data_IF_675673969078
#
_entry.id   IF_675673969078
#
_cell.length_a   1.000
_cell.length_b   1.000
_cell.length_c   1.000
_cell.angle_alpha   90.00
_cell.angle_beta   90.00
_cell.angle_gamma   90.00
#
_symmetry.space_group_name_H-M   'P 1'
#
loop_
_entity.id
_entity.type
_entity.pdbx_description
1 polymer ?
#
# COMPACT_ATOMS: atom_id res chain seq x y z
N UNK A 1 2.09 0.11 -9.65
CA UNK A 1 3.25 0.92 -8.73
C UNK A 1 4.33 0.00 -9.98
N UNK A 2 5.03 0.60 -9.68
CA UNK A 2 6.75 0.25 -10.68
C UNK A 2 7.96 0.55 -9.34
N UNK A 3 8.52 -0.30 -9.38
CA UNK A 3 10.23 0.26 -8.77
C UNK A 3 11.04 1.64 -9.29
N UNK A 4 11.46 2.18 -8.36
CA UNK A 4 12.22 3.33 -8.45
C UNK A 4 13.54 2.88 -9.08
N UNK A 5 14.25 2.10 -8.55
CA UNK A 5 15.33 1.30 -8.76
C UNK A 5 15.22 -0.08 -8.91
N UNK A 6 16.14 -0.38 -9.64
CA UNK A 6 15.94 -1.86 -9.83
C UNK A 6 16.81 -2.33 -8.46
N UNK A 7 17.07 -1.83 -7.33
CA UNK A 7 17.57 -2.05 -6.00
C UNK A 7 16.46 -3.32 -5.49
N UNK A 8 16.52 -4.48 -4.88
CA UNK A 8 16.04 -5.57 -4.16
C UNK A 8 15.42 -4.45 -3.17
N UNK A 9 15.60 -3.35 -2.36
CA UNK A 9 14.75 -2.77 -1.36
C UNK A 9 13.47 -1.98 -1.91
N UNK A 10 13.74 -1.67 -3.50
CA UNK A 10 12.89 -0.59 -4.38
C UNK A 10 11.72 -1.49 -4.71
N UNK A 11 12.06 -2.61 -4.85
CA UNK A 11 11.32 -4.25 -5.59
C UNK A 11 10.83 -4.72 -4.65
N UNK A 12 11.14 -4.87 -3.01
CA UNK A 12 10.50 -5.17 -1.75
C UNK A 12 9.14 -4.02 -1.20
N UNK A 13 9.41 -3.08 -1.55
CA UNK A 13 8.86 -1.81 -1.47
C UNK A 13 7.83 -1.74 -2.32
N UNK A 14 7.64 -1.81 -3.56
CA UNK A 14 6.87 -1.85 -4.40
C UNK A 14 6.05 -3.12 -4.08
N UNK A 15 6.34 -4.13 -4.00
CA UNK A 15 5.64 -5.31 -3.35
C UNK A 15 4.79 -4.88 -2.09
N UNK A 16 5.26 -4.21 -1.24
CA UNK A 16 4.92 -3.60 -0.14
C UNK A 16 3.66 -2.45 -0.47
N UNK A 17 3.88 -1.95 -1.81
CA UNK A 17 2.91 -1.09 -1.86
C UNK A 17 1.60 -1.77 -2.44
N UNK A 18 2.08 -2.73 -2.90
CA UNK A 18 0.61 -3.30 -3.78
C UNK A 18 -0.16 -4.04 -2.51
N UNK A 19 0.69 -5.00 -1.63
CA UNK A 19 0.07 -5.31 -0.51
C UNK A 19 -0.68 -4.40 0.74
N UNK A 20 -0.96 -3.27 0.21
CA UNK A 20 -1.49 -2.04 1.52
C UNK A 20 -2.21 -0.91 0.36
N UNK A 21 -1.90 -0.29 -0.99
CA UNK A 21 -2.55 0.39 -1.65
C UNK A 21 -3.22 -0.03 -2.49
N UNK A 22 -2.80 -1.25 -3.13
CA UNK A 22 -3.94 -1.06 -4.58
C UNK A 22 -4.82 -2.21 -3.61
N UNK A 23 -5.76 -1.54 -3.94
CA UNK A 23 -7.20 -2.73 -2.82
C UNK A 23 -7.24 -4.00 -3.59
N UNK A 24 -6.55 -4.36 -4.72
CA UNK A 24 -6.35 -5.48 -4.92
C UNK A 24 -5.70 -6.84 -4.07
N UNK A 25 -4.74 -6.71 -3.14
CA UNK A 25 -3.78 -8.00 -3.01
C UNK A 25 -4.48 -7.53 -1.26
N UNK A 26 -5.08 -6.46 -0.66
CA UNK A 26 -5.51 -6.54 0.35
C UNK A 26 -7.11 -6.67 0.71
N UNK A 27 -7.69 -6.57 -0.30
CA UNK A 27 -9.04 -6.85 -0.40
C UNK A 27 -9.26 -8.05 -1.73
N UNK A 28 -8.58 -8.78 -2.49
CA UNK A 28 -8.62 -9.62 -2.98
C UNK A 28 -8.01 -10.71 -2.65
N UNK A 29 -7.01 -10.82 -1.89
CA UNK A 29 -6.77 -12.00 -0.98
C UNK A 29 -7.15 -12.18 -0.07
N UNK A 30 -8.16 -11.35 1.18
CA UNK A 30 -9.19 -12.35 1.48
C UNK A 30 -10.34 -12.50 1.05
N UNK A 31 -10.45 -12.31 0.07
CA UNK A 31 -11.97 -13.27 -1.27
C UNK A 31 -11.37 -13.86 -2.04
N UNK A 32 -9.86 -14.36 -2.07
CA UNK A 32 -9.38 -15.84 -2.94
C UNK A 32 -9.26 -16.82 -1.91
N UNK A 33 -8.69 -16.16 -0.60
CA UNK A 33 -7.87 -16.93 -0.02
C UNK A 33 -8.84 -16.83 1.76
N UNK A 34 -9.34 -16.32 2.04
CA UNK A 34 -9.73 -16.08 2.83
C UNK A 34 -9.10 -15.08 4.05
N UNK A 35 -7.75 -14.80 3.76
CA UNK A 35 -7.19 -14.09 5.16
C UNK A 35 -6.56 -12.99 4.50
N UNK A 36 -5.90 -12.04 4.98
CA UNK A 36 -5.48 -11.23 4.53
C UNK A 36 -3.66 -11.45 4.54
N UNK A 37 -3.01 -10.80 3.33
CA UNK A 37 -1.68 -11.16 3.17
C UNK A 37 -0.37 -10.83 4.49
N UNK A 38 0.43 -11.83 4.72
CA UNK A 38 1.45 -11.78 5.64
C UNK A 38 2.25 -10.86 5.92
N UNK A 39 2.74 -10.36 4.63
CA UNK A 39 3.56 -8.93 5.22
C UNK A 39 2.27 -7.61 5.81
N UNK A 40 1.31 -7.68 5.52
CA UNK A 40 0.52 -6.76 6.08
C UNK A 40 -0.04 -7.05 7.49
N UNK A 41 -0.42 -8.79 8.11
CA UNK A 41 -0.13 -9.34 9.20
C UNK A 41 1.12 -8.65 9.92
N UNK A 42 2.10 -9.02 9.85
CA UNK A 42 3.33 -8.23 9.80
C UNK A 42 3.62 -6.95 10.61
N UNK A 43 3.34 -6.05 9.62
CA UNK A 43 3.96 -4.74 9.75
C UNK A 43 2.26 -3.81 10.56
N UNK A 44 0.99 -4.41 10.05
CA UNK A 44 0.46 -3.67 10.97
C UNK A 44 -0.16 -4.32 12.67
N UNK A 45 0.20 -5.67 12.20
CA UNK A 45 0.01 -6.19 14.03
C UNK A 45 -1.60 -6.81 14.35
N UNK A 46 -1.87 -5.80 15.80
CA UNK A 46 -3.15 -6.26 16.40
C UNK A 46 -3.71 -4.96 16.25
N UNK A 47 -3.77 -4.05 15.15
CA UNK A 47 -4.58 -3.30 14.79
C UNK A 47 -4.96 -3.37 13.56
N UNK A 48 -4.80 -4.73 12.98
CA UNK A 48 -5.66 -5.66 11.80
C UNK A 48 -6.55 -6.48 12.08
N UNK A 49 -7.50 -6.24 11.95
CA UNK A 49 -8.96 -7.38 12.63
C UNK A 49 -8.94 -8.46 11.94
N UNK A 50 -8.62 -9.77 12.98
CA UNK A 50 -8.27 -10.93 12.24
C UNK A 50 -9.84 -11.80 12.02
N UNK A 51 -10.07 -12.31 10.70
CA UNK A 51 -11.35 -13.57 10.34
C UNK A 51 -11.14 -14.15 11.52
N UNK A 52 -12.88 -14.36 11.71
CA UNK A 52 -12.73 -16.11 12.17
C UNK A 52 -12.96 -16.90 11.11
N UNK A 53 -12.54 -18.34 11.77
CA UNK A 53 -12.86 -19.87 10.34
C UNK A 53 -13.87 -19.29 9.72
N UNK A 54 -15.25 -18.88 10.43
CA UNK A 54 -16.51 -18.68 9.62
C UNK A 54 -16.48 -17.30 9.02
N UNK A 55 -16.16 -16.62 9.27
CA UNK A 55 -16.18 -15.51 8.02
C UNK A 55 -15.11 -15.74 7.33
N UNK A 56 -13.87 -16.09 7.54
CA UNK A 56 -12.84 -16.88 6.06
C UNK A 56 -13.76 -17.87 5.66
N UNK A 57 -14.38 -18.48 5.54
CA UNK A 57 -14.79 -19.10 4.67
C UNK A 57 -16.38 -18.07 3.92
N UNK A 58 -17.06 -17.76 4.43
CA UNK A 58 -17.95 -16.49 3.91
C UNK A 58 -17.54 -15.51 2.71
N UNK A 59 -15.92 -15.08 2.88
CA UNK A 59 -15.44 -13.97 2.28
C UNK A 59 -14.89 -15.31 0.88
N UNK A 60 -14.87 -15.86 0.94
CA UNK A 60 -13.88 -16.94 -0.05
C UNK A 60 -14.73 -17.15 -0.91
N UNK A 61 -14.34 -16.33 -2.12
CA UNK A 61 -15.47 -16.73 -3.43
C UNK A 61 -16.48 -15.92 -3.40
N UNK A 62 -16.60 -15.43 -2.79
CA UNK A 62 -17.77 -14.03 -2.29
C UNK A 62 -18.18 -12.91 -3.36
N UNK A 63 -17.33 -13.24 -4.67
CA UNK A 63 -17.54 -12.20 -5.64
C UNK A 63 -17.39 -13.26 -7.31
N UNK A 64 -18.42 -12.45 -8.21
CA UNK A 64 -18.91 -12.98 -9.78
C UNK A 64 -17.70 -12.41 -10.61
N UNK A 65 -17.17 -11.16 -10.18
CA UNK A 65 -16.68 -10.06 -11.13
C UNK A 65 -15.66 -9.62 -10.51
N UNK A 66 -14.32 -9.29 -10.90
CA UNK A 66 -13.40 -8.07 -9.97
C UNK A 66 -13.47 -7.02 -11.27
N UNK A 67 -13.75 -5.89 -10.96
CA UNK A 67 -13.58 -4.11 -11.88
C UNK A 67 -12.47 -4.24 -11.37
N UNK A 68 -11.50 -3.48 -12.16
CA UNK A 68 -10.57 -2.36 -11.94
C UNK A 68 -10.58 -1.30 -11.91
N UNK A 69 -10.28 -0.35 -11.48
CA UNK A 69 -10.22 0.98 -12.12
C UNK A 69 -8.50 1.59 -11.90
N UNK A 70 -8.14 1.34 -12.92
CA UNK A 70 -6.82 2.11 -13.13
C UNK A 70 -6.55 3.54 -13.63
N UNK A 71 -6.35 4.67 -12.61
CA UNK A 71 -6.11 5.82 -13.32
C UNK A 71 -4.76 6.44 -13.20
N UNK A 72 -3.76 6.07 -12.41
CA UNK A 72 -2.30 5.88 -12.54
C UNK A 72 -1.34 5.34 -12.00
N UNK A 73 -0.41 5.02 -12.49
CA UNK A 73 1.17 4.73 -12.19
C UNK A 73 1.87 5.21 -11.01
N UNK A 74 2.44 5.25 -10.23
CA UNK A 74 3.17 5.48 -8.89
C UNK A 74 5.47 4.93 -9.43
N UNK A 75 6.02 5.51 -8.98
CA UNK A 75 7.11 4.97 -8.50
C UNK A 75 7.25 4.93 -7.43
N UNK A 76 7.99 3.75 -6.93
CA UNK A 76 8.11 3.45 -5.43
C UNK A 76 9.31 3.32 -5.05
N UNK A 77 9.60 3.97 -3.69
CA UNK A 77 11.30 3.71 -3.32
C UNK A 77 10.59 3.26 -1.99
N UNK A 78 11.76 2.46 -1.34
CA UNK A 78 11.82 1.81 0.17
C UNK A 78 11.91 3.12 0.90
N UNK A 79 11.57 3.35 2.15
CA UNK A 79 12.00 4.17 3.54
C UNK A 79 12.08 3.29 4.76
N UNK A 80 13.19 4.04 4.71
CA UNK A 80 13.44 3.82 6.49
C UNK A 80 12.79 3.95 7.75
N UNK A 81 12.16 3.14 8.41
CA UNK A 81 11.34 3.30 9.74
C UNK A 81 11.83 3.42 10.69
N UNK A 82 11.68 5.06 11.00
CA UNK A 82 11.99 5.21 12.21
C UNK A 82 11.02 4.67 13.42
N UNK A 83 11.57 4.80 14.36
CA UNK A 83 11.40 4.62 15.34
C UNK A 83 10.28 5.76 16.10
N UNK A 84 8.27 5.25 16.52
CA UNK A 84 7.26 6.05 16.75
C UNK A 84 5.98 5.77 16.79
N UNK A 85 4.65 6.47 16.78
CA UNK A 85 3.72 5.94 16.16
C UNK A 85 3.69 5.69 15.27
N UNK A 86 2.99 4.70 14.74
CA UNK A 86 2.68 3.80 13.74
C UNK A 86 1.48 4.47 13.35
N UNK A 87 1.26 4.90 11.71
CA UNK A 87 0.63 5.23 10.91
C UNK A 87 0.43 4.17 9.75
N UNK A 88 -0.77 3.93 9.11
CA UNK A 88 -1.01 3.32 7.58
C UNK A 88 0.02 3.35 6.67
N UNK A 89 0.64 5.10 6.44
CA UNK A 89 1.62 4.92 5.66
C UNK A 89 3.38 4.71 5.44
N UNK A 90 3.05 4.95 7.33
CA UNK A 90 4.49 4.66 8.00
C UNK A 90 4.43 2.48 8.14
N UNK A 91 3.15 2.20 7.91
CA UNK A 91 3.28 0.70 8.34
C UNK A 91 3.92 0.17 6.67
N UNK A 92 3.58 1.05 5.46
CA UNK A 92 4.16 0.65 4.43
C UNK A 92 5.45 0.74 3.80
N UNK A 93 5.88 1.85 4.60
CA UNK A 93 7.90 2.04 4.92
C UNK A 93 7.82 2.40 3.45
N UNK A 94 7.52 3.40 2.28
CA UNK A 94 7.53 3.67 0.85
C UNK A 94 7.31 4.96 0.67
N UNK A 95 7.73 5.57 -0.40
CA UNK A 95 8.19 7.14 -1.11
C UNK A 95 6.89 6.96 -2.26
N UNK A 96 6.22 7.48 -2.52
CA UNK A 96 5.56 7.74 -3.42
C UNK A 96 6.44 8.88 -4.62
N UNK A 97 6.45 8.48 -6.05
CA UNK A 97 7.42 9.73 -6.98
C UNK A 97 6.28 9.53 -8.33
N UNK A 98 5.45 10.42 -8.72
CA UNK A 98 4.83 10.33 -10.04
C UNK A 98 5.75 10.24 -11.34
N UNK A 99 7.38 10.70 -10.72
CA UNK A 99 8.21 10.45 -12.24
C UNK A 99 9.29 10.11 -11.30
N UNK A 100 10.24 9.83 -12.26
CA UNK A 100 11.95 9.04 -12.35
C UNK A 100 12.67 9.97 -11.95
N UNK A 101 12.10 11.57 -12.61
CA UNK A 101 13.12 12.36 -12.86
C UNK A 101 12.78 13.53 -12.01
N UNK A 102 12.03 13.54 -11.35
CA UNK A 102 12.06 14.74 -10.08
C UNK A 102 12.23 14.55 -8.68
N UNK A 103 12.55 15.21 -7.65
CA UNK A 103 13.10 14.90 -6.39
C UNK A 103 12.04 14.59 -6.03
N UNK A 104 11.70 13.86 -4.69
CA UNK A 104 10.94 13.29 -3.78
C UNK A 104 10.06 14.57 -3.40
N UNK A 105 8.30 14.70 -3.08
CA UNK A 105 7.49 15.94 -2.78
C UNK A 105 7.68 16.16 -1.38
N UNK A 106 8.70 16.74 -1.39
CA UNK A 106 9.13 17.36 -0.06
C UNK A 106 7.68 18.94 0.09
N UNK A 107 7.50 18.72 0.97
CA UNK A 107 6.35 19.42 1.36
C UNK A 107 5.76 20.91 0.24
N UNK A 108 4.95 20.29 -0.91
CA UNK A 108 4.52 21.64 -1.61
C UNK A 108 4.12 22.58 -0.53
N UNK A 109 5.12 23.64 -0.37
CA UNK A 109 4.25 25.16 0.32
C UNK A 109 3.61 25.69 -0.84
N UNK A 110 2.40 25.78 -0.15
CA UNK A 110 1.39 26.73 -0.92
C UNK A 110 2.00 27.95 -1.63
N UNK A 111 2.72 28.09 -2.70
CA UNK A 111 2.89 29.29 -3.18
C UNK A 111 1.60 29.63 -3.98
N UNK A 112 1.16 30.82 -3.75
CA UNK A 112 -0.14 31.83 -4.16
C UNK A 112 -1.34 31.70 -2.69
N UNK A 113 -0.66 32.36 -1.66
CA UNK A 113 -1.95 33.31 -0.67
C UNK A 113 -2.71 34.13 -2.04
N UNK A 114 -3.33 33.86 -1.98
CA UNK A 114 -4.10 34.88 -2.88
C UNK A 114 -5.44 35.18 -1.88
N UNK A 115 -4.93 36.49 -1.25
CA UNK A 115 -6.31 37.39 -0.78
C UNK A 115 -6.75 38.24 -1.27
N UNK A 116 -7.86 37.58 -1.08
CA UNK A 116 -9.65 38.80 -1.55
C UNK A 116 -8.78 40.49 -0.91
#
# INVERSE_FOLDING_TARGET
SYPFTDSTADLEATQRCKDFMFGCDRILEPLVFGDYPEVMKKNVGSRLPSFTKVQSELIKGSFDFIGLNHYFSLYVSDRQTEPGIRDYNRDMSIYYRASRTEPPAGQVKPSHQCFL
#
